data_IF_479379977093
#
_entry.id   IF_479379977093
#
_cell.length_a   1.000
_cell.length_b   1.000
_cell.length_c   1.000
_cell.angle_alpha   90.00
_cell.angle_beta   90.00
_cell.angle_gamma   90.00
#
_symmetry.space_group_name_H-M   'P 1'
#
loop_
_entity.id
_entity.type
_entity.pdbx_description
1 polymer ?
#
# COMPACT_ATOMS: atom_id res chain seq x y z
N UNK A 1 9.01 16.57 -5.52
CA UNK A 1 9.17 15.57 -6.52
C UNK A 1 8.36 13.94 -5.84
N UNK A 2 7.89 13.61 -6.86
CA UNK A 2 7.27 12.13 -6.80
C UNK A 2 8.15 10.77 -6.69
N UNK A 3 7.66 10.35 -5.31
CA UNK A 3 8.37 9.04 -5.08
C UNK A 3 7.26 8.13 -5.23
N UNK A 4 7.73 6.98 -5.60
CA UNK A 4 6.87 6.08 -5.93
C UNK A 4 7.21 5.12 -4.68
N UNK A 5 5.74 4.31 -4.27
CA UNK A 5 6.30 3.43 -3.21
C UNK A 5 5.01 2.22 -3.57
N UNK A 6 5.15 1.38 -3.35
CA UNK A 6 4.15 -0.29 -3.11
C UNK A 6 4.27 -0.31 -2.03
N UNK A 7 2.42 -0.53 -2.34
CA UNK A 7 1.67 -1.14 -0.87
C UNK A 7 1.52 -2.60 -1.40
N UNK A 8 1.78 -3.51 -0.41
CA UNK A 8 0.94 -4.54 -0.57
C UNK A 8 0.21 -5.03 0.24
N UNK A 9 -0.64 -5.82 0.03
CA UNK A 9 -1.87 -6.40 1.01
C UNK A 9 -1.52 -7.72 0.95
N UNK A 10 -1.37 -8.63 2.09
CA UNK A 10 -1.75 -10.01 2.22
C UNK A 10 -2.69 -10.49 2.91
N UNK A 11 -3.02 -11.53 2.45
CA UNK A 11 -4.45 -12.44 3.34
C UNK A 11 -3.62 -13.16 4.01
N UNK A 12 -4.08 -13.22 5.41
CA UNK A 12 -3.08 -13.73 6.32
C UNK A 12 -3.95 -15.34 6.82
N UNK A 13 -4.89 -15.63 5.73
CA UNK A 13 -5.61 -16.64 5.80
C UNK A 13 -4.36 -18.10 5.11
N UNK A 14 -3.69 -17.30 4.08
CA UNK A 14 -3.05 -17.79 2.87
C UNK A 14 -3.94 -18.31 1.57
N UNK A 15 -5.12 -18.10 1.70
CA UNK A 15 -6.19 -18.14 0.32
C UNK A 15 -5.83 -17.47 -0.36
N UNK A 16 -5.34 -16.52 -0.59
CA UNK A 16 -5.65 -15.58 -1.48
C UNK A 16 -4.24 -14.86 -1.77
N UNK A 17 -3.85 -14.57 -3.38
CA UNK A 17 -2.57 -14.02 -3.41
C UNK A 17 -2.36 -12.86 -2.87
N UNK A 18 -1.16 -12.23 -2.76
CA UNK A 18 -0.99 -10.84 -2.00
C UNK A 18 -1.36 -9.96 -3.45
N UNK A 19 -1.89 -8.64 -2.97
CA UNK A 19 -2.35 -7.65 -4.13
C UNK A 19 -1.43 -6.54 -3.80
N UNK A 20 -0.98 -5.38 -5.01
CA UNK A 20 -0.02 -4.73 -4.46
C UNK A 20 -0.41 -3.48 -5.60
N UNK A 21 -0.39 -2.16 -5.51
CA UNK A 21 -0.79 -0.81 -5.93
C UNK A 21 0.74 -0.16 -5.84
N UNK A 22 0.66 0.54 -6.67
CA UNK A 22 2.03 1.92 -6.96
C UNK A 22 1.04 3.31 -6.56
N UNK A 23 1.81 3.97 -5.54
CA UNK A 23 1.41 5.19 -5.01
C UNK A 23 2.28 6.27 -5.13
N UNK A 24 2.19 7.20 -6.56
CA UNK A 24 3.15 8.25 -6.09
C UNK A 24 2.69 9.23 -5.31
N UNK A 25 3.92 9.66 -4.72
CA UNK A 25 3.38 10.03 -3.64
C UNK A 25 4.72 11.66 -3.40
N UNK A 26 4.06 13.10 -3.47
CA UNK A 26 4.67 13.84 -3.53
C UNK A 26 5.79 14.49 -1.59
N UNK A 27 7.23 14.60 -1.99
CA UNK A 27 7.87 14.64 -1.38
C UNK A 27 9.16 15.73 -1.37
N UNK A 28 9.80 16.48 -0.54
CA UNK A 28 10.67 17.15 -0.98
C UNK A 28 12.11 16.27 -1.28
N UNK A 29 12.09 15.31 -0.50
CA UNK A 29 13.63 15.38 -0.78
C UNK A 29 12.90 13.19 -1.35
N UNK A 30 13.41 12.70 -2.43
CA UNK A 30 13.17 11.70 -2.94
C UNK A 30 14.31 10.67 -2.37
N UNK A 31 15.72 10.76 -1.94
CA UNK A 31 16.19 10.39 -1.29
C UNK A 31 15.98 9.66 0.38
N UNK A 32 14.82 10.45 0.52
CA UNK A 32 14.26 9.72 2.23
C UNK A 32 13.05 8.66 1.68
N UNK A 33 13.08 7.69 2.43
CA UNK A 33 12.11 6.53 2.09
C UNK A 33 11.10 6.74 3.65
N UNK A 34 9.95 7.17 2.88
CA UNK A 34 9.11 7.08 4.27
C UNK A 34 8.13 6.10 4.51
N UNK A 35 8.61 4.92 3.89
CA UNK A 35 8.22 3.45 4.09
C UNK A 35 8.92 3.50 5.42
N UNK A 36 9.94 3.64 5.90
CA UNK A 36 10.30 3.64 7.08
C UNK A 36 10.12 4.34 8.21
N UNK A 37 8.82 5.16 8.07
CA UNK A 37 8.87 6.26 9.26
C UNK A 37 7.71 5.75 9.18
N UNK A 38 6.82 5.18 10.35
CA UNK A 38 5.44 4.88 10.81
C UNK A 38 4.58 5.90 10.76
N UNK A 39 4.39 7.34 11.08
CA UNK A 39 3.69 8.24 10.93
C UNK A 39 3.42 8.68 9.21
N UNK A 40 4.25 8.87 9.06
CA UNK A 40 4.35 9.18 7.38
C UNK A 40 4.00 8.16 6.60
N UNK A 41 4.49 7.30 6.61
CA UNK A 41 3.32 5.74 5.46
C UNK A 41 2.55 5.92 5.77
N UNK A 42 1.62 6.29 6.58
CA UNK A 42 0.15 5.59 7.14
C UNK A 42 -0.27 6.51 5.89
N UNK A 43 -0.35 7.54 5.45
CA UNK A 43 -1.39 8.53 4.64
C UNK A 43 -0.77 7.63 3.34
N UNK A 44 0.40 6.91 2.63
CA UNK A 44 0.87 6.10 1.48
C UNK A 44 0.24 5.07 1.54
N UNK A 45 0.25 4.33 2.65
CA UNK A 45 -0.88 2.89 3.08
C UNK A 45 -2.08 3.32 2.68
N UNK A 46 -2.54 3.79 3.16
CA UNK A 46 -4.11 4.48 2.79
C UNK A 46 -4.44 4.46 1.14
N UNK A 47 -3.78 5.42 0.65
CA UNK A 47 -3.70 5.67 -0.54
C UNK A 47 -3.81 4.50 -1.59
N UNK A 48 -2.20 3.56 -1.04
CA UNK A 48 -2.52 2.42 -1.55
C UNK A 48 -3.41 1.16 -1.82
N UNK A 49 -4.29 1.44 -0.61
CA UNK A 49 -5.49 0.03 -0.47
C UNK A 49 -6.69 0.92 -1.03
N UNK A 50 -6.81 2.39 -0.92
CA UNK A 50 -8.07 2.65 -1.70
C UNK A 50 -7.33 2.60 -3.30
N UNK A 51 -6.43 2.47 -4.06
CA UNK A 51 -6.08 2.17 -5.24
C UNK A 51 -6.29 1.14 -5.60
N UNK A 52 -6.45 -0.06 -4.31
CA UNK A 52 -6.13 -1.79 -4.60
C UNK A 52 -8.01 -1.60 -4.33
N UNK A 53 -8.75 -0.69 -3.89
CA UNK A 53 -10.28 -1.50 -3.31
C UNK A 53 -11.05 -0.93 -5.04
N UNK A 54 -10.08 0.23 -5.68
CA UNK A 54 -10.55 0.75 -6.78
C UNK A 54 -10.85 -0.16 -7.90
N UNK A 55 -9.01 -0.61 -7.90
CA UNK A 55 -9.45 -1.54 -8.95
C UNK A 55 -10.22 -3.04 -9.26
N UNK A 56 -10.45 -3.80 -7.88
CA UNK A 56 -10.72 -4.80 -7.64
C UNK A 56 -12.53 -4.94 -7.05
N UNK A 57 -13.20 -3.75 -6.77
CA UNK A 57 -14.19 -3.08 -6.67
C UNK A 57 -14.38 -3.77 -5.07
N UNK A 58 -13.11 -3.73 -4.34
CA UNK A 58 -13.10 -3.89 -3.25
C UNK A 58 -13.06 -3.41 -2.15
N UNK A 59 -14.45 -2.86 -1.42
CA UNK A 59 -14.80 -1.85 -0.34
C UNK A 59 -13.44 -2.50 1.04
N UNK A 60 -13.36 -1.63 2.28
CA UNK A 60 -12.45 -2.18 3.17
C UNK A 60 -13.01 -3.23 4.11
N UNK A 61 -14.26 -3.19 4.04
CA UNK A 61 -14.54 -4.82 4.92
C UNK A 61 -14.76 -6.11 3.56
N UNK A 62 -14.72 -5.56 2.34
CA UNK A 62 -14.74 -7.19 1.81
C UNK A 62 -12.99 -7.55 1.98
N UNK A 63 -12.20 -6.43 2.19
CA UNK A 63 -11.19 -6.68 1.86
C UNK A 63 -10.64 -7.40 3.34
N UNK A 64 -11.24 -7.37 4.37
CA UNK A 64 -11.37 -8.07 5.94
C UNK A 64 -12.38 -9.52 6.07
N UNK A 65 -13.29 -9.17 5.03
CA UNK A 65 -13.89 -10.71 4.41
C UNK A 65 -13.42 -11.79 4.28
N UNK A 66 -12.62 -11.47 3.19
CA UNK A 66 -10.97 -12.33 2.63
C UNK A 66 -9.92 -12.55 3.26
N UNK A 67 -10.03 -11.58 4.26
CA UNK A 67 -8.52 -12.05 5.23
C UNK A 67 -7.44 -10.81 4.90
N UNK A 68 -7.69 -9.87 3.88
CA UNK A 68 -6.47 -9.29 3.71
C UNK A 68 -6.10 -8.02 4.56
N UNK A 69 -5.14 -8.59 5.81
CA UNK A 69 -5.61 -7.54 7.03
C UNK A 69 -3.81 -7.33 7.09
N UNK A 70 -2.73 -7.48 6.81
CA UNK A 70 -1.53 -7.85 6.49
C UNK A 70 -0.51 -6.59 5.31
N UNK A 71 -0.24 -5.32 5.74
CA UNK A 71 -0.01 -5.00 4.84
C UNK A 71 1.30 -4.29 5.03
N UNK A 72 2.02 -4.64 3.78
CA UNK A 72 3.73 -3.63 3.65
C UNK A 72 4.12 -2.96 3.02
N UNK A 73 4.29 -1.83 3.19
CA UNK A 73 5.36 -0.59 2.16
C UNK A 73 7.01 -0.81 1.82
N UNK A 74 6.72 -0.60 0.86
CA UNK A 74 8.49 -0.54 0.36
C UNK A 74 8.55 0.93 -0.77
N UNK A 75 9.97 1.77 -0.80
CA UNK A 75 10.05 2.49 -1.52
C UNK A 75 10.53 1.99 -3.08
N UNK A 76 9.82 2.07 -4.55
CA UNK A 76 10.29 1.55 -5.62
C UNK A 76 11.11 2.41 -6.38
N UNK A 77 12.64 2.01 -6.36
CA UNK A 77 13.31 2.25 -6.69
C UNK A 77 13.67 1.98 -8.23
N UNK A 78 13.98 2.92 -8.99
CA UNK A 78 14.42 2.56 -10.36
C UNK A 78 15.60 2.34 -11.09
#
# INVERSE_FOLDING_TARGET
MLVNYQVTLFCTTGQYRPVASIVSYEQEDASVDLSKNKEKRAPIIQKGIEKICAKRYWKGTVLKKYGYTKCKIRKVEE
#
